data_IF_554263884562
#
_entry.id   IF_554263884562
#
_cell.length_a   1.000
_cell.length_b   1.000
_cell.length_c   1.000
_cell.angle_alpha   90.00
_cell.angle_beta   90.00
_cell.angle_gamma   90.00
#
_symmetry.space_group_name_H-M   'P 1'
#
loop_
_entity.id
_entity.type
_entity.pdbx_description
1 polymer ?
#
# COMPACT_ATOMS: atom_id res chain seq x y z
N UNK A 1 -13.33 18.94 -8.82
CA UNK A 1 -11.76 19.23 -8.01
C UNK A 1 -12.14 19.20 -6.31
N UNK A 2 -11.83 17.93 -6.69
CA UNK A 2 -11.28 17.47 -5.13
C UNK A 2 -10.26 18.20 -4.20
N UNK A 3 -10.72 19.39 -3.17
CA UNK A 3 -9.25 20.18 -2.56
C UNK A 3 -8.83 19.09 -1.75
N UNK A 4 -7.37 18.91 -2.13
CA UNK A 4 -6.81 18.42 -1.02
C UNK A 4 -6.75 19.24 0.73
N UNK A 5 -6.80 17.92 1.29
CA UNK A 5 -6.76 17.94 2.62
C UNK A 5 -5.62 17.82 3.29
N UNK A 6 -5.15 18.51 3.96
CA UNK A 6 -3.66 18.08 5.28
C UNK A 6 -4.00 16.82 5.63
N UNK A 7 -3.41 15.74 6.03
CA UNK A 7 -3.16 14.80 7.21
C UNK A 7 -4.05 15.05 8.16
N UNK A 8 -3.44 16.17 8.92
CA UNK A 8 -4.02 16.72 10.20
C UNK A 8 -5.68 17.37 10.46
N UNK A 9 -5.86 17.88 8.71
CA UNK A 9 -6.99 18.46 8.99
C UNK A 9 -7.97 17.60 8.48
N UNK A 10 -7.78 16.61 7.69
CA UNK A 10 -8.71 15.47 7.03
C UNK A 10 -9.75 15.02 8.53
N UNK A 11 -11.12 15.11 7.72
CA UNK A 11 -12.10 14.54 9.14
C UNK A 11 -12.46 13.13 9.13
N UNK A 12 -11.58 12.56 8.40
CA UNK A 12 -11.31 11.24 8.37
C UNK A 12 -10.20 10.49 9.43
N UNK A 13 -9.58 11.38 9.43
CA UNK A 13 -7.66 11.05 9.91
C UNK A 13 -8.23 10.13 10.74
N UNK A 14 -9.40 10.29 11.99
CA UNK A 14 -9.26 9.17 13.29
C UNK A 14 -10.37 8.04 12.71
N UNK A 15 -10.90 8.38 11.22
CA UNK A 15 -11.97 7.10 11.38
C UNK A 15 -11.91 6.47 9.93
N UNK A 16 -10.43 6.57 9.47
CA UNK A 16 -10.23 5.71 8.99
C UNK A 16 -10.32 3.80 9.25
N UNK A 17 -10.72 2.97 8.66
CA UNK A 17 -10.94 1.38 9.35
C UNK A 17 -9.40 0.67 9.39
N UNK A 18 -9.54 -0.14 9.84
CA UNK A 18 -8.65 -0.96 10.21
C UNK A 18 -7.89 -1.60 9.18
N UNK A 19 -7.11 -1.22 8.77
CA UNK A 19 -6.49 -2.44 7.51
C UNK A 19 -6.80 -3.39 7.41
N UNK A 20 -5.80 -4.19 8.53
CA UNK A 20 -5.55 -5.01 8.82
C UNK A 20 -6.61 -6.20 9.15
N UNK A 21 -7.99 -5.48 9.38
CA UNK A 21 -9.11 -6.57 9.71
C UNK A 21 -10.03 -6.52 8.66
N UNK A 22 -9.58 -5.36 7.44
CA UNK A 22 -10.80 -5.59 6.67
C UNK A 22 -10.19 -6.33 5.58
N UNK A 23 -8.85 -6.75 4.99
CA UNK A 23 -8.07 -7.61 4.06
C UNK A 23 -8.47 -8.93 4.76
N UNK A 24 -9.29 -9.48 3.94
CA UNK A 24 -9.53 -11.49 4.23
C UNK A 24 -8.00 -12.03 3.94
N UNK A 25 -7.68 -12.98 4.56
CA UNK A 25 -6.82 -14.28 4.54
C UNK A 25 -6.54 -15.09 3.02
N UNK A 26 -7.98 -14.62 2.27
CA UNK A 26 -7.90 -15.32 1.02
C UNK A 26 -7.07 -13.84 0.09
N UNK A 27 -7.06 -13.11 0.28
CA UNK A 27 -6.63 -11.71 -0.27
C UNK A 27 -4.86 -11.95 -0.01
N UNK A 28 -4.51 -12.03 0.90
CA UNK A 28 -3.14 -11.75 1.42
C UNK A 28 -2.73 -13.40 0.47
N UNK A 29 -3.36 -14.44 0.42
CA UNK A 29 -2.62 -15.35 0.34
C UNK A 29 -2.38 -15.26 -1.23
N UNK A 30 -3.43 -14.60 -1.90
CA UNK A 30 -2.98 -14.61 -3.30
C UNK A 30 -2.56 -13.70 -3.71
N UNK A 31 -1.92 -12.80 -2.72
CA UNK A 31 -0.90 -11.73 -2.99
C UNK A 31 0.40 -12.55 -2.88
N UNK A 32 0.44 -13.45 -2.01
CA UNK A 32 1.23 -14.71 -2.20
C UNK A 32 2.38 -14.45 -1.03
N UNK A 33 1.52 -14.10 0.14
CA UNK A 33 2.01 -13.87 1.37
C UNK A 33 1.75 -14.90 2.22
N UNK A 34 2.22 -15.31 3.48
CA UNK A 34 1.91 -16.20 4.68
C UNK A 34 0.81 -15.86 5.66
N UNK A 35 0.10 -16.31 5.42
CA UNK A 35 -1.14 -15.40 6.66
C UNK A 35 -0.94 -15.72 8.15
N UNK A 36 0.12 -17.02 8.11
CA UNK A 36 0.80 -17.62 9.40
C UNK A 36 1.59 -16.67 10.18
N UNK A 37 2.49 -15.63 9.20
CA UNK A 37 3.40 -14.93 9.55
C UNK A 37 2.78 -13.69 10.43
N UNK A 38 1.53 -13.77 10.86
CA UNK A 38 0.72 -12.18 11.01
C UNK A 38 0.71 -11.08 10.71
N UNK A 39 0.27 -10.34 11.06
CA UNK A 39 -0.44 -8.82 10.37
C UNK A 39 0.41 -7.72 11.15
N UNK A 40 1.25 -7.41 10.41
CA UNK A 40 1.63 -6.02 10.93
C UNK A 40 1.03 -4.64 10.59
N UNK A 41 -0.04 -4.38 11.55
CA UNK A 41 -0.40 -2.41 11.61
C UNK A 41 1.08 -1.72 11.19
N UNK A 42 1.06 -1.37 10.16
CA UNK A 42 2.21 0.08 10.28
C UNK A 42 1.19 1.40 10.32
N UNK A 43 1.94 1.86 11.44
CA UNK A 43 1.41 2.92 11.91
C UNK A 43 2.44 3.67 11.36
N UNK A 44 2.82 4.81 10.58
CA UNK A 44 3.55 5.73 10.59
C UNK A 44 3.46 7.06 11.28
N UNK A 45 4.17 7.37 12.29
CA UNK A 45 3.84 8.35 12.84
C UNK A 45 4.56 9.68 12.76
N UNK A 46 5.37 9.66 11.73
CA UNK A 46 6.58 10.54 11.13
C UNK A 46 6.22 11.12 10.07
N UNK A 47 5.28 10.16 9.12
CA UNK A 47 4.95 11.37 7.70
C UNK A 47 3.60 11.39 7.69
N UNK A 48 2.96 12.90 7.58
CA UNK A 48 2.15 13.69 7.80
C UNK A 48 0.78 13.43 6.56
N UNK A 49 1.08 11.71 6.40
CA UNK A 49 0.22 11.32 4.91
C UNK A 49 0.14 9.96 5.35
N UNK A 50 0.54 8.58 5.48
CA UNK A 50 -0.17 7.52 5.75
C UNK A 50 -0.74 7.11 6.90
N UNK A 51 -2.09 7.14 7.34
CA UNK A 51 -3.08 6.84 8.14
C UNK A 51 -3.07 5.24 8.80
N UNK A 52 -3.04 4.33 7.90
CA UNK A 52 -3.96 3.14 8.36
C UNK A 52 -2.89 2.28 7.21
N UNK A 53 -2.60 1.35 7.34
CA UNK A 53 -1.92 0.61 6.40
C UNK A 53 -1.22 -1.18 6.97
N UNK A 54 -1.26 -2.04 6.54
CA UNK A 54 -1.15 -3.78 6.94
C UNK A 54 -0.36 -3.97 6.46
N UNK A 55 0.90 -4.74 7.21
CA UNK A 55 1.73 -5.11 6.28
C UNK A 55 1.62 -6.85 6.42
N UNK A 56 2.55 -7.57 5.39
CA UNK A 56 2.58 -9.12 5.03
C UNK A 56 3.64 -9.67 4.40
N UNK A 57 4.43 -10.38 5.44
CA UNK A 57 5.34 -11.36 4.78
C UNK A 57 5.23 -12.59 4.68
N UNK A 58 6.21 -12.86 3.40
CA UNK A 58 6.26 -14.50 2.98
C UNK A 58 7.58 -14.70 3.78
N UNK A 59 7.83 -15.92 3.69
CA UNK A 59 9.02 -16.75 4.38
C UNK A 59 9.52 -17.63 2.79
N UNK A 60 10.96 -17.81 2.89
CA UNK A 60 11.23 -18.76 2.14
C UNK A 60 11.09 -19.86 3.22
N UNK A 61 10.22 -21.01 2.32
CA UNK A 61 9.61 -22.47 2.85
C UNK A 61 10.88 -23.55 2.96
N UNK A 62 11.87 -23.14 2.64
CA UNK A 62 13.42 -23.96 2.68
C UNK A 62 13.47 -23.64 4.19
N UNK A 63 14.21 -22.38 4.41
CA UNK A 63 15.38 -21.63 5.67
C UNK A 63 14.03 -21.05 6.36
N UNK A 64 12.77 -20.36 6.30
CA UNK A 64 12.07 -19.71 7.06
C UNK A 64 12.50 -18.24 7.25
N UNK A 65 13.63 -17.45 6.20
CA UNK A 65 14.17 -16.42 6.29
C UNK A 65 12.84 -15.52 5.63
N UNK A 66 12.47 -14.20 5.46
CA UNK A 66 11.43 -13.41 4.94
C UNK A 66 12.20 -12.94 3.92
N UNK A 67 11.71 -13.00 2.95
CA UNK A 67 11.92 -13.05 1.36
C UNK A 67 11.26 -11.67 0.75
N UNK A 68 9.78 -11.04 1.45
CA UNK A 68 9.45 -10.32 0.46
C UNK A 68 8.62 -9.34 2.01
N UNK A 69 8.54 -8.72 2.01
CA UNK A 69 7.25 -7.52 2.74
C UNK A 69 6.20 -7.22 2.00
N UNK A 70 5.52 -6.80 2.16
CA UNK A 70 4.25 -5.70 1.00
C UNK A 70 3.44 -5.68 1.99
N UNK A 71 2.40 -4.48 1.52
CA UNK A 71 1.14 -3.92 2.72
C UNK A 71 -0.05 -3.47 1.48
N UNK A 72 -0.88 -2.61 2.49
CA UNK A 72 -1.80 -2.16 1.82
C UNK A 72 -1.97 -0.92 2.44
N UNK A 73 -2.67 0.34 2.07
CA UNK A 73 -2.77 1.35 3.03
C UNK A 73 -3.90 2.65 2.89
N UNK A 74 -3.89 3.59 3.29
CA UNK A 74 -4.23 4.95 2.52
C UNK A 74 -3.61 6.19 3.27
N UNK A 75 -3.03 6.37 2.44
CA UNK A 75 -2.40 7.89 2.74
C UNK A 75 -3.52 9.08 2.86
N UNK A 76 -3.88 9.90 3.31
CA UNK A 76 -4.76 11.13 3.76
C UNK A 76 -3.77 12.22 3.01
N UNK A 77 -2.96 11.73 1.81
CA UNK A 77 -2.26 13.09 0.88
C UNK A 77 -3.44 12.93 -0.46
N UNK A 78 -2.92 14.39 -1.31
CA UNK A 78 -3.44 13.88 -2.90
C UNK A 78 -2.25 13.09 -3.16
N UNK A 79 -2.59 12.47 -4.61
CA UNK A 79 -1.17 11.37 -5.15
C UNK A 79 -0.36 12.81 -5.97
N UNK A 80 -0.72 13.82 -6.23
CA UNK A 80 0.42 14.63 -6.92
C UNK A 80 1.58 14.63 -5.99
N UNK A 81 0.60 15.22 -4.88
CA UNK A 81 1.72 15.52 -3.37
C UNK A 81 2.62 14.47 -2.88
N UNK A 82 2.35 13.38 -3.16
CA UNK A 82 3.07 12.27 -2.98
C UNK A 82 3.77 11.61 -4.12
N UNK A 83 3.42 11.74 -5.31
CA UNK A 83 4.32 11.54 -6.16
C UNK A 83 5.51 12.71 -6.61
N UNK A 84 5.32 13.87 -6.19
CA UNK A 84 5.79 15.09 -6.37
C UNK A 84 6.90 14.96 -5.34
N UNK A 85 7.34 14.20 -4.10
CA UNK A 85 8.50 14.26 -3.12
C UNK A 85 9.43 14.10 -3.93
N UNK A 86 10.62 14.72 -3.85
CA UNK A 86 11.88 14.64 -4.17
C UNK A 86 13.04 13.25 -4.36
N UNK A 87 12.43 12.39 -3.38
CA UNK A 87 13.03 11.27 -3.37
C UNK A 87 12.35 10.19 -3.98
N UNK A 88 11.25 10.01 -4.75
CA UNK A 88 10.65 9.42 -5.27
C UNK A 88 10.71 9.31 -6.94
N UNK A 89 10.95 8.14 -7.47
CA UNK A 89 11.08 7.95 -8.70
C UNK A 89 9.54 7.19 -9.28
N UNK A 90 8.94 7.92 -10.49
CA UNK A 90 7.90 7.25 -11.51
C UNK A 90 8.33 6.30 -12.09
N UNK A 91 7.76 4.89 -11.57
CA UNK A 91 8.54 4.30 -13.08
C UNK A 91 7.31 3.42 -13.96
N UNK A 92 6.50 3.70 -13.71
CA UNK A 92 5.41 3.56 -14.91
C UNK A 92 4.21 4.16 -13.91
N UNK A 93 3.13 4.70 -15.34
CA UNK A 93 2.11 5.66 -15.18
C UNK A 93 0.70 4.80 -15.87
N UNK A 94 -0.79 4.93 -15.48
CA UNK A 94 -1.67 4.38 -16.08
C UNK A 94 -1.63 2.74 -16.10
N UNK A 95 -1.14 2.34 -14.76
CA UNK A 95 -1.78 0.95 -14.28
C UNK A 95 -3.07 0.32 -14.21
N UNK A 96 -3.52 -0.28 -14.84
CA UNK A 96 -5.43 -0.88 -14.50
C UNK A 96 -5.56 -1.38 -12.70
N UNK A 97 -6.06 -0.95 -12.29
CA UNK A 97 -6.00 -2.11 -10.95
C UNK A 97 -7.95 -1.50 -10.50
N UNK A 98 -8.32 -2.16 -10.99
CA UNK A 98 -10.00 -2.47 -11.19
C UNK A 98 -9.97 -1.09 -11.76
N UNK A 99 -11.26 -0.20 -11.19
CA UNK A 99 -11.46 1.29 -11.68
C UNK A 99 -10.26 2.13 -12.27
N UNK A 100 -9.49 2.19 -11.28
CA UNK A 100 -9.10 2.76 -10.95
C UNK A 100 -7.02 3.04 -12.13
N UNK A 101 -6.47 3.92 -12.45
CA UNK A 101 -5.53 4.26 -13.04
C UNK A 101 -4.27 4.58 -11.94
N UNK A 102 -3.30 3.71 -11.90
CA UNK A 102 -2.36 4.08 -11.16
C UNK A 102 -1.11 4.30 -11.39
N UNK A 103 0.03 4.23 -10.37
CA UNK A 103 1.58 5.03 -10.42
C UNK A 103 2.34 3.93 -10.09
N UNK A 104 3.06 3.24 -10.54
CA UNK A 104 4.58 2.70 -9.89
C UNK A 104 5.03 3.98 -9.49
N UNK A 105 5.82 3.23 -8.35
CA UNK A 105 6.78 4.47 -7.65
C UNK A 105 8.36 3.88 -7.00
N UNK A 106 9.55 4.05 -7.13
CA UNK A 106 10.40 3.66 -6.09
C UNK A 106 10.50 4.56 -5.19
N UNK A 107 10.63 4.34 -3.48
CA UNK A 107 11.51 4.99 -2.57
C UNK A 107 12.40 4.19 -2.03
N UNK A 108 13.69 5.41 -1.63
CA UNK A 108 14.73 4.79 -0.59
C UNK A 108 14.42 4.33 0.25
N UNK A 109 14.21 3.23 1.08
CA UNK A 109 14.10 2.91 2.36
C UNK A 109 15.48 2.21 2.95
N UNK A 110 15.97 2.67 3.93
CA UNK A 110 17.23 2.02 4.70
C UNK A 110 18.11 0.84 3.83
N UNK A 111 18.61 1.57 2.52
CA UNK A 111 19.53 0.65 2.10
C UNK A 111 18.36 -0.58 1.22
N UNK A 112 17.38 -0.58 1.42
CA UNK A 112 16.46 -1.55 0.35
C UNK A 112 15.83 -0.56 -1.09
N UNK A 113 15.93 -1.01 -2.28
CA UNK A 113 14.85 -0.72 -3.58
C UNK A 113 13.14 -1.54 -2.83
N UNK A 114 12.35 -0.28 -2.50
CA UNK A 114 10.91 -0.64 -2.23
C UNK A 114 10.46 0.34 -3.82
N UNK A 115 9.21 -0.82 -4.01
CA UNK A 115 8.46 -0.69 -4.97
C UNK A 115 7.30 -0.51 -4.47
N UNK A 116 6.42 0.82 -5.25
CA UNK A 116 5.04 0.67 -4.04
C UNK A 116 4.02 1.99 -5.12
N UNK A 117 2.83 1.35 -5.84
CA UNK A 117 1.98 1.89 -6.72
C UNK A 117 1.18 2.39 -5.86
N UNK A 118 0.38 3.58 -6.28
CA UNK A 118 -0.32 4.43 -5.66
C UNK A 118 -1.51 4.80 -7.04
N UNK A 119 -2.78 4.86 -6.52
CA UNK A 119 -3.97 5.48 -6.59
C UNK A 119 -5.03 6.21 -6.20
N UNK A 120 -5.47 7.30 -6.98
CA UNK A 120 -6.16 8.58 -6.01
C UNK A 120 -7.42 8.10 -5.77
N UNK A 121 -7.68 8.34 -4.50
CA UNK A 121 -9.36 8.14 -3.58
C UNK A 121 -9.99 9.05 -2.98
N UNK A 122 -11.11 9.06 -2.84
CA UNK A 122 -11.64 10.07 -1.90
C UNK A 122 -10.92 10.88 -0.76
N UNK A 123 -10.19 9.79 0.19
CA UNK A 123 -9.95 10.07 1.28
C UNK A 123 -8.63 10.83 1.24
N UNK A 124 -7.89 10.55 -0.09
CA UNK A 124 -6.13 10.70 -0.18
C UNK A 124 -5.75 9.98 -1.36
N UNK A 125 -4.73 8.66 -1.50
CA UNK A 125 -3.93 8.06 -1.88
C UNK A 125 -4.25 6.78 -1.64
N UNK A 126 -4.33 5.88 -2.15
CA UNK A 126 -3.85 4.08 -1.77
C UNK A 126 -3.04 3.88 -2.06
N UNK A 127 -2.39 3.27 -1.08
CA UNK A 127 -0.71 2.78 -1.19
C UNK A 127 -0.63 1.40 -1.42
N UNK A 128 0.28 0.67 -1.85
CA UNK A 128 0.96 -0.76 -1.92
C UNK A 128 2.04 -0.43 -2.20
N UNK A 129 2.63 -1.23 -1.14
CA UNK A 129 3.95 -1.37 -0.79
C UNK A 129 4.55 -2.59 -1.45
N UNK A 130 5.76 -3.27 -2.03
CA UNK A 130 6.75 -4.26 -2.34
C UNK A 130 7.94 -4.08 -2.12
N UNK A 131 8.87 -4.93 -0.89
CA UNK A 131 10.05 -4.48 -0.28
C UNK A 131 10.27 -5.94 -0.26
N UNK A 132 11.17 -6.39 -1.91
CA UNK A 132 12.28 -7.71 -1.47
C UNK A 132 13.40 -7.72 -0.77
N UNK A 133 13.28 -8.45 0.70
CA UNK A 133 14.55 -8.71 1.35
C UNK A 133 16.26 -9.53 0.99
N UNK A 134 15.57 -10.01 -0.12
CA UNK A 134 16.79 -10.74 -0.94
C UNK A 134 16.48 -10.43 -2.46
N UNK A 135 17.61 -10.42 -3.61
CA UNK A 135 17.62 -10.37 -4.80
C UNK A 135 16.92 -11.57 -5.53
N UNK A 136 15.43 -11.01 -5.69
CA UNK A 136 15.01 -12.29 -6.61
C UNK A 136 15.09 -12.06 -8.03
N UNK A 137 14.45 -13.30 -8.60
CA UNK A 137 14.24 -12.58 -10.31
C UNK A 137 13.41 -11.78 -10.88
N UNK A 138 12.39 -11.90 -9.79
CA UNK A 138 11.00 -10.78 -9.93
C UNK A 138 11.65 -9.21 -9.82
N UNK A 139 10.80 -8.23 -10.47
CA UNK A 139 11.54 -6.61 -10.19
C UNK A 139 10.27 -6.45 -8.79
N UNK A 140 10.88 -5.72 -8.05
CA UNK A 140 9.64 -5.00 -7.03
C UNK A 140 8.91 -4.60 -7.70
N UNK A 141 8.50 -3.74 -8.64
CA UNK A 141 7.57 -3.41 -9.18
C UNK A 141 6.83 -3.95 -10.01
N UNK A 142 6.80 -5.34 -10.43
CA UNK A 142 6.06 -6.65 -10.85
C UNK A 142 5.13 -7.08 -9.86
N UNK A 143 5.64 -7.21 -8.66
CA UNK A 143 5.33 -7.94 -7.18
C UNK A 143 4.49 -6.81 -6.91
N UNK A 144 4.85 -5.73 -6.50
CA UNK A 144 3.33 -4.04 -6.45
C UNK A 144 2.36 -4.38 -6.90
N UNK A 145 2.16 -4.68 -8.14
CA UNK A 145 1.32 -4.94 -9.27
C UNK A 145 0.32 -6.16 -8.67
N UNK A 146 0.90 -7.22 -8.29
CA UNK A 146 0.32 -8.27 -8.14
C UNK A 146 -0.35 -8.12 -6.74
N UNK A 147 0.43 -7.49 -5.52
CA UNK A 147 0.02 -7.32 -4.24
C UNK A 147 -1.33 -6.37 -4.43
N UNK A 148 -0.94 -4.95 -5.40
CA UNK A 148 -2.42 -4.17 -5.72
C UNK A 148 -3.64 -4.71 -6.00
N UNK A 149 -3.43 -5.76 -7.04
CA UNK A 149 -4.66 -6.51 -7.47
C UNK A 149 -5.55 -7.33 -6.52
N UNK A 150 -4.58 -8.16 -5.90
CA UNK A 150 -5.14 -8.71 -4.84
C UNK A 150 -5.99 -8.14 -3.73
N UNK A 151 -5.40 -6.75 -3.49
CA UNK A 151 -5.44 -6.41 -2.13
C UNK A 151 -6.51 -4.57 -3.01
N UNK A 152 -6.63 -4.53 -3.55
CA UNK A 152 -7.51 -3.28 -4.09
C UNK A 152 -8.92 -3.52 -3.51
N UNK A 153 -9.14 -4.38 -3.59
CA UNK A 153 -10.89 -4.53 -3.38
C UNK A 153 -11.29 -4.04 -1.85
N UNK A 154 -10.07 -4.29 -1.12
CA UNK A 154 -10.72 -4.01 0.46
C UNK A 154 -9.97 -2.59 0.66
N UNK A 155 -9.66 -1.84 -0.08
CA UNK A 155 -9.12 -0.60 0.54
C UNK A 155 -10.72 0.40 -0.18
N UNK A 156 -10.78 1.53 1.13
CA UNK A 156 -11.76 1.93 0.77
C UNK A 156 -11.50 3.44 0.11
N UNK A 157 -13.14 3.45 -1.01
CA UNK A 157 -12.41 4.24 -2.75
C UNK A 157 -13.08 5.65 -1.73
N UNK A 158 -14.40 5.37 -1.68
CA UNK A 158 -15.22 6.20 -1.13
C UNK A 158 -16.27 6.38 0.33
N UNK A 159 -16.80 7.14 0.97
CA UNK A 159 -17.33 7.04 1.87
C UNK A 159 -18.21 6.05 1.84
N UNK A 160 -19.24 5.47 1.50
CA UNK A 160 -20.19 4.46 1.85
C UNK A 160 -19.91 3.22 2.35
N UNK A 161 -18.32 2.91 1.81
CA UNK A 161 -17.07 2.01 2.09
C UNK A 161 -16.96 1.98 3.82
N UNK A 162 -17.18 3.06 4.52
CA UNK A 162 -16.51 3.42 5.74
C UNK A 162 -16.99 2.80 6.82
N UNK A 163 -18.33 2.85 6.61
CA UNK A 163 -19.69 1.96 7.49
C UNK A 163 -19.61 0.66 7.98
N UNK A 164 -19.13 -0.41 7.52
CA UNK A 164 -19.12 -1.77 7.98
C UNK A 164 -17.61 -2.54 8.37
N UNK A 165 -17.21 -1.96 9.12
CA UNK A 165 -15.56 -2.56 9.67
C UNK A 165 -15.41 -2.18 11.04
#
# INVERSE_FOLDING_TARGET
>A
MTATVDGALSPYFHSLPDMCKRIPDSAVAAAGFDVNLGRQPLQYKEASSIVQSCSFNAADPDNGDLILTGGAGIAVTNINDLLNQGIIHVVQKNIPIGPHQGYTYTSPAQGQLECHLAYGTFFGTALFGAAQKRPSTSQPCDEVTKVARALYPYIPTRPSEMAHS
#
